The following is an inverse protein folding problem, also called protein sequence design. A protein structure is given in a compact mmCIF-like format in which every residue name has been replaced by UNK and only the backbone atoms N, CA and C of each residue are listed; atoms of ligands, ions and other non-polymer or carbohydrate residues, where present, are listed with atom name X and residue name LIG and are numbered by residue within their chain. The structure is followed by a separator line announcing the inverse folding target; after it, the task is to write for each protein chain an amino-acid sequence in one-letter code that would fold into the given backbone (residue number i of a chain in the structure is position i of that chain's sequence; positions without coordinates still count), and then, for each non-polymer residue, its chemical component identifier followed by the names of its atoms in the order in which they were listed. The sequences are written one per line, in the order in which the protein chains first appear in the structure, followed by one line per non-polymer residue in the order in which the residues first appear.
data_IF_371566389163
#
_entry.id   IF_371566389163
#
_cell.length_a   1.000
_cell.length_b   1.000
_cell.length_c   1.000
_cell.angle_alpha   90.00
_cell.angle_beta   90.00
_cell.angle_gamma   90.00
#
_symmetry.space_group_name_H-M   'P 1'
#
loop_
_entity.id
_entity.type
_entity.pdbx_description
1 polymer ?
#
# COMPACT_ATOMS: atom_id res chain seq x y z
N UNK A 1 14.07 27.38 16.32
CA UNK A 1 15.28 28.15 15.59
C UNK A 1 15.61 27.59 14.02
N UNK A 2 15.99 26.48 13.64
CA UNK A 2 16.61 26.11 12.65
C UNK A 2 15.01 25.93 11.71
N UNK A 3 14.03 25.88 12.09
CA UNK A 3 13.00 24.98 11.49
C UNK A 3 12.11 26.49 10.39
N UNK A 4 12.65 27.56 11.54
CA UNK A 4 11.57 29.28 11.02
C UNK A 4 12.85 29.31 9.58
N UNK A 5 14.53 29.24 9.87
CA UNK A 5 14.86 29.30 8.67
C UNK A 5 14.54 28.46 7.24
N UNK A 6 14.61 27.22 7.47
CA UNK A 6 13.72 26.55 6.37
C UNK A 6 12.25 27.07 5.90
N UNK A 7 11.57 27.22 6.66
CA UNK A 7 9.76 27.82 6.46
C UNK A 7 10.37 29.08 5.94
N UNK A 8 11.02 30.25 5.95
CA UNK A 8 11.37 31.63 5.12
C UNK A 8 12.02 31.34 3.56
N UNK A 9 12.82 30.04 3.64
CA UNK A 9 13.56 29.26 2.61
C UNK A 9 12.38 28.78 2.01
N UNK A 10 11.53 27.77 2.41
CA UNK A 10 10.24 27.73 1.44
C UNK A 10 9.49 28.65 0.74
N UNK A 11 9.15 29.68 1.50
CA UNK A 11 8.65 30.97 0.99
C UNK A 11 9.13 31.58 -0.10
N UNK A 12 10.15 31.59 0.21
CA UNK A 12 11.34 32.62 -0.90
C UNK A 12 11.20 31.59 -2.00
N UNK A 13 11.46 30.20 -2.23
CA UNK A 13 11.75 29.64 -3.00
C UNK A 13 10.87 29.42 -3.90
N UNK A 14 9.47 29.59 -2.92
CA UNK A 14 8.03 29.15 -3.60
C UNK A 14 7.60 30.87 -4.37
N UNK A 15 7.86 31.93 -4.40
CA UNK A 15 7.74 32.94 -4.57
C UNK A 15 8.53 33.36 -6.08
N UNK A 16 9.76 32.58 -5.79
CA UNK A 16 10.74 32.34 -7.03
C UNK A 16 10.13 31.21 -8.16
N UNK A 17 9.89 30.39 -7.68
CA UNK A 17 9.05 29.34 -8.73
C UNK A 17 8.92 29.11 -10.13
N UNK A 18 7.65 30.73 -10.01
CA UNK A 18 6.96 30.77 -11.74
C UNK A 18 5.42 29.60 -11.42
N UNK A 19 5.58 28.65 -11.99
CA UNK A 19 4.34 27.78 -12.26
C UNK A 19 4.43 26.60 -11.42
N UNK A 20 5.98 26.14 -10.63
CA UNK A 20 5.91 24.87 -10.05
C UNK A 20 6.40 25.72 -8.58
N UNK A 21 6.06 25.56 -7.41
CA UNK A 21 6.39 25.97 -5.95
C UNK A 21 7.10 24.78 -5.41
N UNK A 22 8.36 25.66 -4.70
CA UNK A 22 8.63 24.70 -3.62
C UNK A 22 8.29 24.52 -2.53
N UNK A 23 8.36 23.54 -2.02
CA UNK A 23 7.62 22.85 -0.82
C UNK A 23 9.13 21.79 0.29
N UNK A 24 9.50 22.02 1.40
CA UNK A 24 10.10 21.04 2.38
C UNK A 24 9.17 20.34 3.27
N UNK A 25 9.65 18.85 3.11
CA UNK A 25 9.50 17.86 4.14
C UNK A 25 10.03 17.79 4.94
N UNK A 26 9.82 18.04 6.46
CA UNK A 26 10.46 17.99 7.74
C UNK A 26 10.00 16.67 8.41
N UNK A 27 11.46 15.29 8.42
CA UNK A 27 11.13 13.97 9.25
C UNK A 27 11.68 13.99 10.20
N UNK A 28 11.27 13.55 11.59
CA UNK A 28 11.63 13.33 12.92
C UNK A 28 11.40 12.18 13.45
N UNK A 29 12.08 11.23 14.40
CA UNK A 29 11.51 10.94 15.29
C UNK A 29 10.84 10.79 16.49
N UNK A 30 10.24 10.19 16.91
CA UNK A 30 9.29 10.29 18.20
C UNK A 30 10.05 10.41 19.64
N UNK A 31 11.91 9.70 19.25
CA UNK A 31 12.73 10.04 20.39
C UNK A 31 13.36 10.95 20.45
N UNK A 32 13.61 12.34 19.50
CA UNK A 32 13.68 13.31 19.45
C UNK A 32 13.40 13.86 20.59
N UNK A 33 14.49 15.04 21.42
CA UNK A 33 14.05 15.52 22.38
C UNK A 33 13.54 17.02 22.04
N UNK A 34 13.22 17.39 20.83
CA UNK A 34 12.45 18.47 20.70
C UNK A 34 10.73 17.80 19.40
N UNK A 35 10.44 16.57 20.17
CA UNK A 35 9.31 16.21 19.49
C UNK A 35 8.12 16.67 19.82
N UNK A 36 8.31 17.38 21.24
CA UNK A 36 7.07 17.81 21.47
C UNK A 36 6.96 19.80 20.92
N UNK A 37 7.82 20.12 20.90
CA UNK A 37 8.07 21.35 20.26
C UNK A 37 7.59 21.20 18.38
N UNK A 38 8.42 20.08 17.82
CA UNK A 38 7.79 19.71 16.71
C UNK A 38 6.71 19.60 16.10
N UNK A 39 5.60 18.89 16.75
CA UNK A 39 4.13 18.60 16.70
C UNK A 39 3.51 20.37 17.15
N UNK A 40 3.95 20.98 17.33
CA UNK A 40 3.25 22.65 17.95
C UNK A 40 3.61 23.25 16.71
N UNK A 41 4.87 22.89 15.86
CA UNK A 41 5.27 23.76 14.66
C UNK A 41 4.28 24.30 13.68
N UNK A 42 2.74 23.47 13.53
CA UNK A 42 1.90 23.95 12.59
C UNK A 42 0.76 24.04 13.25
N UNK A 43 0.44 24.74 14.43
CA UNK A 43 -0.73 24.55 15.19
C UNK A 43 -0.86 26.09 14.84
N UNK A 44 -2.35 26.55 14.22
CA UNK A 44 -2.85 28.02 14.38
C UNK A 44 -2.94 29.10 15.11
N UNK A 45 -2.91 28.58 16.85
CA UNK A 45 -2.86 28.66 17.58
C UNK A 45 -1.27 28.90 18.99
N UNK A 46 -1.23 30.09 19.39
CA UNK A 46 0.18 30.15 20.39
C UNK A 46 1.03 31.28 19.69
N UNK A 47 2.17 31.40 19.85
CA UNK A 47 3.11 32.18 19.72
C UNK A 47 3.63 31.90 18.24
N UNK A 48 3.30 32.92 17.43
CA UNK A 48 4.11 32.64 15.75
C UNK A 48 5.51 32.75 15.88
N UNK A 49 6.08 33.28 16.57
CA UNK A 49 7.56 32.96 16.64
C UNK A 49 8.12 31.31 16.39
N UNK A 50 7.07 31.00 17.60
CA UNK A 50 7.15 29.19 17.61
C UNK A 50 6.61 28.32 16.45
N UNK A 51 6.56 29.09 15.34
CA UNK A 51 5.85 28.39 14.24
C UNK A 51 6.40 28.40 13.04
N UNK A 52 6.38 27.00 12.12
CA UNK A 52 6.83 27.47 11.13
C UNK A 52 5.50 26.41 9.88
N UNK A 53 4.44 27.37 9.57
CA UNK A 53 3.54 26.59 9.17
C UNK A 53 3.83 26.48 7.37
N UNK A 54 4.57 26.45 6.90
CA UNK A 54 4.60 26.58 5.29
C UNK A 54 5.70 25.12 5.01
N UNK A 55 6.08 24.50 5.95
CA UNK A 55 6.56 23.30 6.13
C UNK A 55 5.54 22.42 6.11
N UNK A 56 6.19 21.04 5.52
CA UNK A 56 5.29 19.92 5.99
C UNK A 56 5.79 19.02 6.98
N UNK A 57 5.35 18.27 7.77
CA UNK A 57 5.78 18.07 9.09
C UNK A 57 5.97 16.22 8.55
N UNK A 58 6.74 15.32 9.31
CA UNK A 58 6.46 13.68 9.74
C UNK A 58 7.13 13.22 10.22
N UNK A 59 6.96 12.04 10.77
CA UNK A 59 7.42 11.25 11.74
C UNK A 59 7.98 10.13 11.00
N UNK A 60 9.35 9.55 11.31
CA UNK A 60 9.45 8.54 11.11
C UNK A 60 9.71 7.49 12.22
N UNK A 61 8.77 6.48 12.49
CA UNK A 61 8.24 6.18 13.41
C UNK A 61 8.99 4.44 13.69
N UNK A 62 9.65 4.28 14.87
CA UNK A 62 10.33 2.79 15.15
C UNK A 62 9.19 1.61 15.96
N UNK A 63 9.08 0.61 15.23
CA UNK A 63 7.93 -0.03 16.05
C UNK A 63 8.14 -0.24 17.35
N UNK A 64 9.71 -0.33 18.23
CA UNK A 64 9.74 -0.01 19.30
C UNK A 64 8.43 1.33 20.29
N UNK A 65 8.71 1.83 19.33
CA UNK A 65 7.56 3.63 20.37
C UNK A 65 6.06 3.24 20.29
N UNK A 66 5.76 2.53 18.99
CA UNK A 66 4.76 1.54 18.59
C UNK A 66 4.24 0.94 20.03
N UNK A 67 4.81 -0.35 19.84
CA UNK A 67 4.77 -1.06 21.28
C UNK A 67 4.83 -0.80 22.73
N UNK A 68 5.41 0.02 22.49
CA UNK A 68 5.29 1.06 24.20
C UNK A 68 4.08 1.80 24.30
N UNK A 69 3.70 2.73 23.45
CA UNK A 69 2.06 3.10 23.29
C UNK A 69 1.11 2.32 24.02
N UNK A 70 1.53 0.98 22.92
CA UNK A 70 0.08 0.04 23.39
C UNK A 70 0.62 -0.69 24.36
N UNK A 71 1.47 -0.61 25.19
CA UNK A 71 1.79 -1.30 26.50
C UNK A 71 1.79 -0.18 27.37
N UNK A 72 1.73 0.99 26.95
CA UNK A 72 1.18 2.02 28.28
C UNK A 72 2.47 2.00 28.91
N UNK A 73 3.88 2.03 27.94
CA UNK A 73 5.34 2.22 29.16
C UNK A 73 5.78 3.41 28.75
N UNK A 74 6.63 3.87 29.43
CA UNK A 74 7.57 4.83 29.31
C UNK A 74 8.42 4.99 28.10
N UNK A 75 8.62 6.19 27.53
CA UNK A 75 9.25 6.90 26.25
C UNK A 75 9.66 7.75 26.67
N UNK A 76 12.11 7.79 26.40
CA UNK A 76 12.77 8.58 26.74
C UNK A 76 12.86 9.14 25.43
N UNK A 77 12.96 10.58 26.03
CA UNK A 77 13.66 11.63 24.80
C UNK A 77 15.14 11.77 24.64
N UNK A 78 15.74 11.94 23.36
CA UNK A 78 17.33 11.73 23.51
C UNK A 78 18.09 12.90 22.65
N UNK A 79 18.69 13.61 22.74
CA UNK A 79 19.66 14.53 22.08
C UNK A 79 20.78 13.31 21.23
N UNK A 80 20.24 13.62 20.29
CA UNK A 80 21.44 13.26 18.43
C UNK A 80 22.69 13.02 19.17
N UNK A 81 23.20 14.08 19.43
CA UNK A 81 24.70 13.92 19.55
C UNK A 81 25.04 13.13 20.55
N UNK A 82 24.07 13.07 21.94
CA UNK A 82 24.67 12.15 23.21
C UNK A 82 24.51 10.94 22.71
N UNK A 83 23.24 10.11 21.70
CA UNK A 83 22.79 9.50 21.59
C UNK A 83 23.19 8.95 20.10
N UNK A 84 24.14 8.99 19.74
CA UNK A 84 24.27 8.97 18.04
C UNK A 84 24.13 7.68 17.48
N UNK A 85 23.95 7.73 16.26
CA UNK A 85 23.27 6.10 15.98
C UNK A 85 22.12 6.06 15.75
N UNK A 86 21.13 6.57 16.56
CA UNK A 86 19.68 5.92 16.55
C UNK A 86 19.27 5.92 15.13
N UNK A 87 19.55 7.21 14.15
CA UNK A 87 18.59 7.26 12.87
C UNK A 87 19.26 6.17 11.61
N UNK A 88 20.73 5.54 12.33
CA UNK A 88 21.17 4.74 11.08
C UNK A 88 20.84 3.21 11.23
N UNK A 89 20.00 3.06 12.46
CA UNK A 89 19.58 2.02 13.19
C UNK A 89 17.79 1.46 12.81
N UNK A 90 17.46 0.14 12.61
CA UNK A 90 16.41 -0.42 12.66
C UNK A 90 15.76 -0.93 13.24
N UNK A 91 14.22 -1.78 13.47
CA UNK A 91 14.15 -3.05 14.04
C UNK A 91 14.90 -3.45 15.35
N UNK A 92 15.48 -4.57 15.72
CA UNK A 92 16.50 -5.13 16.76
C UNK A 92 17.37 -4.28 17.07
N UNK A 93 18.13 -3.74 16.19
CA UNK A 93 19.29 -2.78 16.67
C UNK A 93 19.04 -1.60 17.19
N UNK A 94 18.09 -0.90 16.30
CA UNK A 94 17.71 0.14 17.17
C UNK A 94 17.00 0.12 18.67
N UNK A 95 16.44 -1.14 18.85
CA UNK A 95 16.12 -1.63 19.77
C UNK A 95 17.03 -1.70 20.86
N UNK A 96 18.25 -2.00 20.73
CA UNK A 96 19.61 -2.72 21.87
C UNK A 96 20.20 -1.12 21.99
N UNK A 97 20.30 -0.56 20.88
CA UNK A 97 20.84 0.82 20.60
C UNK A 97 20.41 2.14 21.79
N UNK A 98 18.62 1.78 21.86
CA UNK A 98 18.11 2.56 22.06
C UNK A 98 17.59 2.34 23.88
N UNK A 99 17.47 1.40 24.19
CA UNK A 99 17.60 0.49 25.20
C UNK A 99 18.58 0.56 26.35
N UNK A 100 19.95 0.11 25.59
CA UNK A 100 21.13 1.21 25.65
C UNK A 100 21.51 1.96 26.50
N UNK A 101 20.95 3.05 25.75
CA UNK A 101 21.25 4.75 26.23
C UNK A 101 20.24 4.72 27.31
N UNK A 102 19.60 4.24 27.42
CA UNK A 102 18.07 4.29 28.30
C UNK A 102 18.83 3.81 29.76
N UNK A 103 19.24 2.69 29.61
CA UNK A 103 19.91 2.07 30.35
C UNK A 103 21.40 3.06 31.58
N UNK A 104 22.08 3.47 30.36
CA UNK A 104 23.55 4.66 31.06
C UNK A 104 22.95 5.88 31.26
N UNK A 105 21.49 6.49 31.12
CA UNK A 105 21.06 7.11 31.73
C UNK A 105 20.97 8.67 30.43
N UNK A 106 21.52 8.44 28.91
CA UNK A 106 21.80 9.26 28.21
C UNK A 106 20.51 10.36 27.66
N UNK A 107 19.54 9.79 28.62
CA UNK A 107 18.33 10.47 27.81
C UNK A 107 18.12 11.98 28.44
N UNK A 108 17.44 12.83 27.98
CA UNK A 108 16.88 14.12 28.39
C UNK A 108 16.03 14.33 29.33
N UNK A 109 14.84 13.60 29.10
CA UNK A 109 13.18 13.56 29.70
C UNK A 109 12.51 12.08 29.43
N UNK A 110 11.91 11.58 30.26
CA UNK A 110 11.31 10.25 29.97
C UNK A 110 10.13 10.77 30.68
N UNK A 111 8.96 10.51 29.40
CA UNK A 111 7.50 11.00 29.36
C UNK A 111 6.66 9.56 29.13
N UNK A 112 5.50 9.64 29.29
CA UNK A 112 4.41 8.53 28.57
C UNK A 112 4.26 8.17 27.47
N UNK A 113 4.44 7.06 26.62
CA UNK A 113 4.33 7.05 24.94
C UNK A 113 3.27 7.39 24.32
N UNK A 114 2.38 6.89 25.50
CA UNK A 114 0.92 7.52 25.27
C UNK A 114 0.41 8.96 25.33
N UNK A 115 1.15 9.84 25.94
CA UNK A 115 1.53 11.43 25.93
C UNK A 115 1.93 11.82 24.56
N UNK A 116 2.53 11.38 24.20
CA UNK A 116 3.29 11.91 22.93
C UNK A 116 2.18 11.54 21.97
N UNK A 117 1.81 9.92 21.86
CA UNK A 117 0.92 9.65 20.91
C UNK A 117 -0.38 10.74 21.25
N UNK A 118 -1.11 11.00 22.15
CA UNK A 118 -2.19 11.60 22.19
C UNK A 118 -1.90 13.50 21.55
N UNK A 119 -0.44 13.86 22.07
CA UNK A 119 0.22 14.75 21.19
C UNK A 119 -0.25 14.74 19.54
N UNK A 120 0.38 13.94 19.26
CA UNK A 120 0.45 13.66 17.46
C UNK A 120 -0.92 13.76 17.19
N UNK A 121 -1.83 12.90 17.60
CA UNK A 121 -3.61 12.87 17.10
C UNK A 121 -4.24 14.28 17.25
N UNK A 122 -3.93 15.08 18.35
CA UNK A 122 -4.06 16.28 18.38
C UNK A 122 -3.56 17.24 17.00
N UNK A 123 -2.24 16.83 16.51
CA UNK A 123 -1.87 18.23 15.63
C UNK A 123 -2.49 17.40 14.57
N UNK A 124 -2.72 16.27 14.53
CA UNK A 124 -2.98 15.86 13.17
C UNK A 124 -4.59 15.94 13.27
N UNK A 125 -5.20 16.30 14.06
CA UNK A 125 -6.60 16.92 14.14
C UNK A 125 -6.70 18.40 13.81
N UNK A 126 -5.94 19.55 14.09
CA UNK A 126 -5.81 20.43 14.01
C UNK A 126 -5.75 20.59 13.05
N UNK A 127 -4.17 19.95 12.19
CA UNK A 127 -3.39 20.75 11.40
C UNK A 127 -3.40 19.78 9.93
N UNK A 128 -3.81 18.21 9.99
CA UNK A 128 -3.53 17.18 8.93
C UNK A 128 -2.47 16.65 9.25
N UNK A 129 -1.44 17.16 10.00
CA UNK A 129 0.12 16.80 10.02
C UNK A 129 0.23 16.42 11.69
N UNK A 130 1.40 15.78 11.68
CA UNK A 130 2.65 15.15 10.71
C UNK A 130 1.95 13.83 9.86
N UNK A 131 2.71 13.84 9.02
CA UNK A 131 2.40 12.52 8.42
C UNK A 131 3.35 11.48 8.91
N UNK A 132 2.71 9.76 8.82
CA UNK A 132 3.28 9.00 9.86
C UNK A 132 4.16 7.73 8.76
N UNK A 133 5.02 7.40 8.86
CA UNK A 133 5.79 6.88 8.17
C UNK A 133 6.66 5.65 9.55
N UNK A 134 6.71 4.39 8.94
CA UNK A 134 7.00 3.00 9.88
C UNK A 134 8.62 2.89 9.54
N UNK A 135 9.94 3.44 10.52
CA UNK A 135 11.19 3.18 10.26
C UNK A 135 11.14 1.40 9.91
N UNK A 136 11.12 1.05 10.81
CA UNK A 136 11.17 -0.55 10.49
C UNK A 136 10.88 -1.50 9.17
N UNK A 137 9.83 -0.80 9.05
CA UNK A 137 8.80 -1.85 7.50
C UNK A 137 9.02 -0.56 6.46
N UNK A 138 9.32 0.02 6.32
CA UNK A 138 9.90 0.80 5.55
C UNK A 138 11.61 0.07 5.08
N UNK A 139 12.20 0.13 5.87
CA UNK A 139 13.68 -0.58 5.71
C UNK A 139 13.58 -2.01 5.63
N UNK A 140 13.05 -2.58 6.28
CA UNK A 140 13.12 -3.97 6.02
C UNK A 140 12.19 -4.22 4.47
N UNK A 141 11.12 -3.63 3.95
CA UNK A 141 10.68 -3.78 2.79
C UNK A 141 11.29 -3.41 1.75
N UNK A 142 12.02 -2.16 1.51
CA UNK A 142 13.04 -1.59 0.69
C UNK A 142 14.20 -2.64 -0.28
N UNK A 143 14.18 -2.28 -1.44
CA UNK A 143 14.81 -2.85 -2.53
C UNK A 143 16.42 -2.63 -2.16
N UNK A 144 16.64 -1.03 -1.61
CA UNK A 144 18.07 -0.89 -1.24
C UNK A 144 18.37 -0.82 -0.18
N UNK A 145 17.87 -1.66 1.04
CA UNK A 145 18.06 -2.07 2.38
C UNK A 145 19.79 -2.53 2.02
N UNK A 146 20.72 -2.92 1.16
CA UNK A 146 21.95 -3.60 1.45
C UNK A 146 22.44 -2.31 1.15
N UNK A 147 22.32 -1.03 0.56
CA UNK A 147 23.19 0.11 0.55
C UNK A 147 23.09 0.78 1.84
N UNK A 148 22.06 1.13 2.67
CA UNK A 148 22.02 1.82 4.06
C UNK A 148 20.75 1.84 4.39
N UNK A 149 20.47 2.51 5.96
CA UNK A 149 19.43 2.54 5.83
C UNK A 149 18.71 4.00 5.77
N UNK A 150 17.23 4.11 5.63
CA UNK A 150 17.00 4.70 4.95
C UNK A 150 16.13 5.37 6.18
N UNK A 151 16.42 6.85 5.90
CA UNK A 151 15.84 8.07 7.00
C UNK A 151 14.84 9.06 6.83
N UNK A 152 14.26 9.02 5.76
CA UNK A 152 12.97 9.60 5.14
C UNK A 152 12.30 9.51 3.83
N UNK A 153 11.12 9.93 3.92
CA UNK A 153 10.73 9.57 2.41
C UNK A 153 10.90 11.22 1.82
N UNK A 154 10.26 11.14 0.36
CA UNK A 154 9.80 12.77 0.00
C UNK A 154 8.63 13.36 0.41
N UNK A 155 8.03 14.50 -0.29
CA UNK A 155 6.98 15.45 0.58
C UNK A 155 5.69 15.01 0.59
N UNK A 156 5.64 13.75 -0.14
CA UNK A 156 4.28 13.06 -0.58
C UNK A 156 4.12 11.38 0.38
N UNK A 157 5.54 11.22 0.93
CA UNK A 157 5.75 10.07 1.69
C UNK A 157 5.33 8.59 0.53
N UNK A 158 5.61 8.75 -0.72
CA UNK A 158 5.06 7.83 -1.52
C UNK A 158 6.81 7.12 -1.97
N UNK A 159 8.07 7.95 -1.66
CA UNK A 159 9.13 7.57 -2.11
C UNK A 159 9.77 6.76 -0.80
N UNK A 160 10.47 5.91 -1.20
CA UNK A 160 11.39 5.11 0.10
C UNK A 160 12.49 4.69 -0.66
N UNK A 161 13.18 5.58 -0.63
CA UNK A 161 14.82 5.29 -1.10
C UNK A 161 15.88 5.68 -0.31
N UNK A 162 16.95 5.19 -0.69
CA UNK A 162 18.14 5.22 -0.31
C UNK A 162 18.88 6.83 -0.13
N UNK A 163 19.13 7.88 0.34
CA UNK A 163 20.05 9.26 0.38
C UNK A 163 20.95 9.34 1.06
N UNK A 164 21.92 10.00 1.16
CA UNK A 164 22.86 10.20 2.14
C UNK A 164 23.58 11.74 1.03
N UNK A 165 25.10 11.97 2.03
CA UNK A 165 25.65 13.32 1.78
C UNK A 165 26.35 12.90 0.57
N UNK A 166 26.51 11.97 -0.05
CA UNK A 166 27.14 11.33 -1.48
C UNK A 166 25.68 11.02 -2.71
N UNK A 167 24.71 10.72 -2.41
CA UNK A 167 23.56 9.96 -3.51
C UNK A 167 22.61 10.56 -2.89
N UNK A 168 22.16 11.11 -3.95
CA UNK A 168 20.47 11.93 -3.82
C UNK A 168 19.21 10.87 -4.59
N UNK A 169 18.39 10.62 -3.56
CA UNK A 169 17.25 9.84 -4.23
C UNK A 169 16.37 10.41 -5.37
N UNK A 170 15.92 9.96 -6.20
CA UNK A 170 15.53 11.05 -7.09
C UNK A 170 14.18 9.91 -8.06
N UNK A 171 13.01 10.48 -7.60
CA UNK A 171 11.71 9.71 -8.57
C UNK A 171 11.92 9.93 -10.00
N UNK A 172 11.63 8.82 -10.97
CA UNK A 172 11.09 9.16 -12.10
C UNK A 172 9.77 9.12 -12.09
N UNK A 173 8.76 9.84 -11.77
CA UNK A 173 7.20 9.66 -12.09
C UNK A 173 6.89 9.21 -13.33
N UNK A 174 5.80 8.46 -13.22
CA UNK A 174 5.58 7.39 -14.26
C UNK A 174 3.93 7.05 -13.88
N UNK A 175 2.66 7.16 -15.18
CA UNK A 175 1.97 6.35 -14.56
C UNK A 175 1.56 5.48 -16.11
N UNK A 176 0.82 4.35 -15.50
CA UNK A 176 0.39 3.56 -16.86
C UNK A 176 -1.07 3.40 -16.65
N UNK A 177 -2.17 4.16 -17.75
CA UNK A 177 -3.37 3.72 -17.78
C UNK A 177 -3.24 2.21 -18.10
N UNK A 178 -3.82 1.07 -17.08
CA UNK A 178 -3.79 -0.27 -17.32
C UNK A 178 -5.21 -0.16 -17.78
N UNK A 179 -6.34 0.23 -17.59
CA UNK A 179 -7.06 -0.18 -18.85
C UNK A 179 -7.16 -0.15 -19.78
N UNK A 180 -6.01 0.39 -20.61
CA UNK A 180 -5.62 0.28 -22.22
C UNK A 180 -4.93 -1.42 -22.22
N UNK A 181 -4.96 -1.47 -21.35
CA UNK A 181 -3.96 -3.13 -21.41
C UNK A 181 -5.12 -4.34 -21.32
N UNK A 182 -6.13 -4.04 -20.21
CA UNK A 182 -7.04 -4.87 -20.10
C UNK A 182 -8.03 -4.93 -21.57
N UNK A 183 -7.72 -6.05 -22.06
CA UNK A 183 -8.69 -6.53 -22.77
C UNK A 183 -9.62 -7.19 -22.04
N UNK A 184 -11.05 -6.79 -22.10
CA UNK A 184 -12.41 -6.71 -22.26
C UNK A 184 -12.55 -7.79 -22.90
N UNK A 185 -13.04 -9.20 -22.39
CA UNK A 185 -13.68 -10.28 -23.58
C UNK A 185 -14.53 -9.40 -24.57
N UNK A 186 -14.75 -9.26 -25.58
CA UNK A 186 -15.49 -8.39 -26.29
C UNK A 186 -16.81 -9.46 -26.45
N UNK A 187 -17.86 -8.69 -25.94
CA UNK A 187 -19.09 -8.96 -25.62
C UNK A 187 -19.32 -10.09 -26.94
N UNK A 188 -19.72 -11.39 -26.65
CA UNK A 188 -19.93 -12.10 -27.72
C UNK A 188 -21.18 -11.53 -28.36
N UNK A 189 -21.13 -11.02 -29.50
CA UNK A 189 -22.24 -10.84 -30.34
C UNK A 189 -22.99 -11.97 -30.96
N UNK A 190 -24.46 -12.37 -29.94
CA UNK A 190 -25.38 -13.22 -30.34
C UNK A 190 -25.58 -13.64 -31.55
N UNK A 191 -25.15 -12.97 -32.78
CA UNK A 191 -24.88 -13.35 -33.97
C UNK A 191 -23.88 -14.03 -34.73
N UNK A 192 -23.21 -14.30 -33.95
CA UNK A 192 -21.53 -14.92 -34.13
C UNK A 192 -21.78 -16.30 -33.69
N UNK A 193 -22.49 -16.82 -32.31
CA UNK A 193 -22.30 -17.80 -32.01
C UNK A 193 -22.74 -18.67 -32.85
N UNK A 194 -22.34 -19.47 -33.46
CA UNK A 194 -23.00 -21.05 -34.05
C UNK A 194 -22.77 -22.42 -33.42
N UNK A 195 -21.85 -22.15 -32.36
CA UNK A 195 -21.79 -23.70 -31.72
C UNK A 195 -21.73 -23.41 -30.37
N UNK A 196 -22.52 -24.40 -29.33
CA UNK A 196 -22.26 -23.97 -28.08
C UNK A 196 -22.09 -25.32 -27.76
N UNK A 197 -21.14 -25.97 -27.16
CA UNK A 197 -20.77 -26.97 -26.17
C UNK A 197 -20.92 -26.86 -24.51
N UNK A 198 -21.77 -27.54 -23.82
CA UNK A 198 -21.24 -28.13 -22.10
C UNK A 198 -21.31 -29.16 -22.00
N UNK A 199 -19.80 -29.11 -21.17
CA UNK A 199 -19.16 -30.20 -20.55
C UNK A 199 -20.01 -30.31 -19.09
N UNK A 200 -21.00 -31.46 -18.97
CA UNK A 200 -21.53 -31.28 -17.46
C UNK A 200 -21.64 -32.31 -16.64
N UNK A 201 -22.85 -32.63 -15.35
CA UNK A 201 -22.67 -33.73 -14.84
C UNK A 201 -23.88 -33.82 -14.06
N UNK A 202 -24.47 -34.46 -14.28
CA UNK A 202 -25.71 -35.42 -13.83
C UNK A 202 -25.71 -34.41 -12.41
N UNK A 203 -26.45 -34.19 -11.80
CA UNK A 203 -27.54 -33.78 -10.52
C UNK A 203 -26.41 -32.52 -10.46
N UNK A 204 -26.75 -31.69 -11.09
CA UNK A 204 -24.99 -30.05 -10.87
C UNK A 204 -26.34 -28.94 -11.31
N UNK A 205 -26.30 -28.41 -9.77
CA UNK A 205 -27.04 -27.09 -10.19
C UNK A 205 -26.73 -25.97 -10.67
N UNK A 206 -25.16 -26.15 -11.18
CA UNK A 206 -24.68 -24.69 -11.89
C UNK A 206 -25.06 -25.57 -13.43
N UNK A 207 -24.76 -26.66 -13.50
CA UNK A 207 -25.06 -26.80 -15.16
C UNK A 207 -26.02 -26.91 -15.80
N UNK A 208 -27.96 -27.10 -14.49
CA UNK A 208 -28.68 -26.75 -14.63
C UNK A 208 -29.33 -25.72 -15.04
N UNK A 209 -28.37 -24.32 -14.52
CA UNK A 209 -28.63 -22.97 -14.50
C UNK A 209 -28.34 -22.24 -15.81
N UNK A 210 -27.41 -22.98 -16.44
CA UNK A 210 -26.10 -22.73 -17.61
C UNK A 210 -27.23 -23.26 -18.88
N UNK A 211 -28.02 -24.73 -18.22
CA UNK A 211 -28.80 -25.37 -19.54
C UNK A 211 -30.50 -24.35 -20.04
N UNK A 212 -30.97 -23.94 -18.25
CA UNK A 212 -32.01 -22.81 -18.30
C UNK A 212 -31.56 -21.80 -18.82
N UNK A 213 -30.65 -20.97 -18.60
CA UNK A 213 -29.93 -19.63 -19.47
C UNK A 213 -29.86 -19.77 -20.82
N UNK A 214 -29.41 -21.22 -21.74
CA UNK A 214 -28.86 -20.90 -22.80
C UNK A 214 -30.56 -21.56 -23.73
N UNK A 215 -31.35 -22.01 -22.78
CA UNK A 215 -32.32 -22.58 -23.50
C UNK A 215 -33.83 -21.06 -23.22
N UNK A 216 -33.66 -20.36 -22.36
CA UNK A 216 -34.64 -19.34 -22.19
C UNK A 216 -34.11 -17.98 -23.34
N UNK A 217 -32.84 -17.87 -23.84
CA UNK A 217 -32.46 -16.99 -24.98
C UNK A 217 -32.38 -17.94 -25.96
N UNK A 218 -32.90 -19.07 -26.27
CA UNK A 218 -32.93 -19.75 -27.91
C UNK A 218 -32.27 -20.26 -28.23
N UNK A 219 -30.82 -20.70 -27.75
CA UNK A 219 -29.57 -21.51 -27.82
C UNK A 219 -29.78 -22.84 -27.45
N UNK A 220 -29.34 -23.50 -29.05
CA UNK A 220 -28.96 -24.63 -29.23
C UNK A 220 -27.91 -25.18 -29.05
N UNK A 221 -27.48 -26.33 -28.18
CA UNK A 221 -26.05 -26.60 -27.50
C UNK A 221 -25.48 -28.05 -27.58
N UNK A 222 -24.55 -28.31 -27.83
CA UNK A 222 -24.21 -29.64 -26.94
C UNK A 222 -23.88 -29.85 -25.78
N UNK A 223 -24.53 -31.26 -25.44
CA UNK A 223 -24.41 -31.47 -24.23
C UNK A 223 -23.19 -32.94 -23.98
N UNK A 224 -22.20 -32.88 -23.29
CA UNK A 224 -21.31 -33.89 -23.10
C UNK A 224 -21.51 -33.67 -21.62
N UNK A 225 -21.83 -35.36 -21.13
CA UNK A 225 -22.04 -35.47 -19.63
C UNK A 225 -20.84 -36.39 -19.31
N UNK A 226 -20.26 -35.84 -18.18
CA UNK A 226 -19.07 -36.57 -17.28
C UNK A 226 -19.35 -37.09 -16.74
N UNK A 227 -19.91 -37.95 -16.04
CA UNK A 227 -20.56 -38.81 -14.93
C UNK A 227 -19.54 -39.63 -14.63
N UNK A 228 -18.84 -40.49 -15.47
CA UNK A 228 -17.70 -41.28 -15.57
C UNK A 228 -16.43 -40.48 -14.78
N UNK A 229 -15.60 -41.03 -14.12
CA UNK A 229 -14.79 -40.24 -13.00
C UNK A 229 -13.61 -40.73 -14.35
N UNK A 230 -12.92 -41.96 -14.79
CA UNK A 230 -12.13 -41.78 -15.75
C UNK A 230 -12.44 -40.85 -16.67
N UNK A 231 -13.42 -40.57 -17.37
CA UNK A 231 -13.64 -39.69 -18.39
C UNK A 231 -13.25 -38.22 -18.04
N UNK A 232 -13.74 -38.13 -16.81
CA UNK A 232 -13.70 -37.01 -16.11
C UNK A 232 -12.38 -36.67 -16.06
N UNK A 233 -11.55 -37.38 -15.43
CA UNK A 233 -10.02 -36.78 -14.94
C UNK A 233 -9.38 -36.55 -16.17
N UNK A 234 -9.69 -37.38 -17.27
CA UNK A 234 -9.07 -36.99 -18.75
C UNK A 234 -8.90 -35.63 -19.18
N UNK A 235 -10.65 -35.55 -19.53
CA UNK A 235 -11.28 -34.26 -19.59
C UNK A 235 -10.14 -32.85 -19.01
N UNK A 236 -10.45 -32.91 -17.68
CA UNK A 236 -9.52 -32.24 -16.98
C UNK A 236 -8.35 -31.84 -17.08
N UNK A 237 -7.35 -33.17 -16.80
CA UNK A 237 -6.04 -33.72 -17.58
C UNK A 237 -5.65 -32.75 -19.07
N UNK A 238 -7.01 -32.70 -20.20
CA UNK A 238 -6.67 -31.98 -21.11
C UNK A 238 -6.73 -30.81 -21.34
N UNK A 239 -7.51 -30.04 -20.51
CA UNK A 239 -7.64 -28.50 -20.18
C UNK A 239 -6.47 -28.23 -19.53
N UNK A 240 -6.00 -28.74 -18.21
CA UNK A 240 -4.82 -28.22 -17.53
C UNK A 240 -3.59 -28.23 -18.20
N UNK A 241 -3.56 -29.05 -18.99
CA UNK A 241 -2.13 -29.16 -19.65
C UNK A 241 -1.50 -27.59 -20.13
N UNK A 242 -2.07 -26.41 -20.14
CA UNK A 242 -1.78 -24.98 -21.03
C UNK A 242 -2.61 -23.63 -19.81
N UNK A 243 -2.75 -24.41 -18.83
CA UNK A 243 -2.90 -23.68 -17.27
C UNK A 243 -2.59 -23.66 -16.01
N UNK A 244 -2.28 -22.04 -15.69
CA UNK A 244 -1.43 -22.53 -14.07
C UNK A 244 -2.45 -22.39 -13.16
N UNK A 245 -3.88 -22.49 -13.35
CA UNK A 245 -4.96 -22.81 -12.46
C UNK A 245 -5.46 -23.77 -12.87
N UNK A 246 -5.45 -25.02 -11.84
CA UNK A 246 -5.70 -26.40 -12.34
C UNK A 246 -7.44 -26.15 -12.06
N UNK A 247 -8.18 -26.86 -12.95
CA UNK A 247 -9.19 -26.71 -13.40
C UNK A 247 -10.47 -28.18 -12.86
N UNK A 248 -10.97 -28.33 -11.71
CA UNK A 248 -11.75 -29.77 -11.61
C UNK A 248 -13.06 -29.59 -11.27
N UNK A 249 -13.74 -28.43 -11.63
CA UNK A 249 -15.28 -28.41 -11.36
C UNK A 249 -15.94 -28.23 -12.95
N UNK A 250 -17.53 -28.46 -12.88
CA UNK A 250 -17.87 -28.35 -14.11
C UNK A 250 -19.71 -27.42 -13.54
N UNK A 251 -20.07 -26.42 -14.41
CA UNK A 251 -20.24 -26.77 -15.94
C UNK A 251 -18.87 -26.20 -16.95
N UNK A 252 -18.61 -26.86 -18.00
CA UNK A 252 -17.08 -25.98 -18.44
C UNK A 252 -18.13 -25.57 -19.81
N UNK A 253 -17.80 -24.74 -20.18
CA UNK A 253 -18.85 -24.13 -21.47
C UNK A 253 -17.71 -23.66 -22.49
N UNK A 254 -18.13 -24.39 -23.47
CA UNK A 254 -17.37 -23.93 -25.32
C UNK A 254 -18.35 -22.75 -26.13
N UNK A 255 -17.70 -21.56 -26.54
CA UNK A 255 -18.74 -21.24 -27.48
C UNK A 255 -17.59 -21.20 -28.78
N UNK A 256 -18.11 -21.31 -29.83
CA UNK A 256 -17.22 -21.38 -31.26
C UNK A 256 -15.62 -22.02 -31.45
N UNK A 257 -15.63 -23.21 -30.44
CA UNK A 257 -14.83 -24.14 -29.93
C UNK A 257 -13.67 -23.19 -28.62
N UNK A 258 -14.01 -21.76 -28.39
CA UNK A 258 -13.37 -21.24 -27.70
C UNK A 258 -14.04 -21.35 -26.11
N UNK A 259 -13.06 -22.58 -25.34
CA UNK A 259 -13.57 -22.23 -23.77
C UNK A 259 -13.62 -20.79 -23.20
N UNK A 260 -14.67 -20.70 -22.60
CA UNK A 260 -15.45 -19.75 -21.53
C UNK A 260 -14.92 -19.86 -20.11
N UNK A 261 -15.28 -21.62 -19.45
CA UNK A 261 -15.25 -21.41 -18.08
C UNK A 261 -16.44 -22.07 -17.51
N UNK A 262 -16.98 -21.77 -16.54
CA UNK A 262 -18.21 -22.03 -15.70
C UNK A 262 -19.02 -20.65 -15.95
N UNK A 263 -20.40 -21.41 -15.31
CA UNK A 263 -21.45 -20.16 -15.12
C UNK A 263 -21.31 -18.59 -15.00
N UNK A 264 -20.63 -18.43 -14.37
CA UNK A 264 -20.11 -17.10 -13.54
C UNK A 264 -19.78 -16.62 -14.90
N UNK A 265 -18.37 -17.15 -15.52
CA UNK A 265 -18.01 -16.53 -16.16
C UNK A 265 -19.06 -16.04 -17.67
N UNK A 266 -19.53 -17.23 -18.20
CA UNK A 266 -20.54 -17.06 -18.92
C UNK A 266 -21.57 -16.06 -18.69
N UNK A 267 -22.45 -15.52 -17.28
CA UNK A 267 -22.61 -14.65 -17.47
C UNK A 267 -22.39 -13.30 -17.55
N UNK A 268 -21.01 -13.18 -16.88
CA UNK A 268 -20.36 -11.83 -17.37
C UNK A 268 -20.34 -11.37 -18.70
N UNK A 269 -19.74 -12.55 -19.53
CA UNK A 269 -19.85 -12.61 -21.03
C UNK A 269 -21.18 -12.00 -21.86
N UNK A 270 -22.61 -12.87 -21.32
CA UNK A 270 -23.58 -12.52 -21.43
C UNK A 270 -24.15 -11.01 -20.94
N UNK A 271 -24.10 -10.73 -19.83
CA UNK A 271 -24.47 -9.60 -19.35
C UNK A 271 -24.83 -8.47 -19.85
N UNK A 272 -23.80 -7.82 -20.77
CA UNK A 272 -24.24 -6.47 -21.67
C UNK A 272 -24.85 -6.61 -22.69
N UNK A 273 -25.85 -7.86 -22.95
CA UNK A 273 -26.83 -8.20 -23.90
C UNK A 273 -28.18 -7.95 -23.39
N UNK A 274 -28.79 -7.90 -21.77
CA UNK A 274 -30.24 -8.57 -21.24
C UNK A 274 -30.43 -6.61 -21.22
N UNK A 275 -30.45 -5.56 -21.45
CA UNK A 275 -31.12 -4.71 -20.74
C UNK A 275 -32.25 -4.72 -21.88
#
# INVERSE_FOLDING_TARGET
PNLRGFNGTGRYCDRGGGKRKGSFAIYMEPWHGDIEDFLDMKKNHGDEEMRARDLFYALWIPDLFMKRVIENKKWTLMCPDKCPGLSDVYGDKFVQLYEKYERDGRGIKTIDARKIWLKILDSQIETGTPYMLYKDHCNKKSNQKNIGTIKSSNLCCEIIEYSDSKETAVCNLASIGLSKFVETPKPCNYKDIETIKIYSKTKCKWCEKTKELFNSNGFEYEEIILDDDEKRKEFYNSINENLNDKINSVPQIYINNKRIGGYKKLIQILKPTFN
#
